data_IF_316342524084
#
_entry.id   IF_316342524084
#
_cell.length_a   1.000
_cell.length_b   1.000
_cell.length_c   1.000
_cell.angle_alpha   90.00
_cell.angle_beta   90.00
_cell.angle_gamma   90.00
#
_symmetry.space_group_name_H-M   'P 1'
#
loop_
_entity.id
_entity.type
_entity.pdbx_description
1 polymer ?
#
# COMPACT_ATOMS: atom_id res chain seq x y z
N UNK A 1 14.50 14.57 -16.83
CA UNK A 1 13.18 13.51 -16.61
C UNK A 1 13.57 13.43 -14.75
N UNK A 2 12.41 13.29 -14.22
CA UNK A 2 11.88 13.44 -12.94
C UNK A 2 10.90 12.41 -12.73
N UNK A 3 10.97 12.58 -10.45
CA UNK A 3 9.97 11.22 -10.52
C UNK A 3 8.91 12.55 -9.49
N UNK A 4 7.46 11.65 -9.75
CA UNK A 4 6.18 12.45 -9.34
C UNK A 4 5.65 11.35 -8.33
N UNK A 5 5.71 11.64 -6.71
CA UNK A 5 5.28 10.87 -6.24
C UNK A 5 3.75 11.05 -5.76
N UNK A 6 2.79 10.13 -5.54
CA UNK A 6 1.58 10.79 -4.84
C UNK A 6 1.57 9.54 -3.55
N UNK A 7 0.88 10.70 -2.30
CA UNK A 7 0.78 10.22 -1.33
C UNK A 7 -0.63 9.85 -1.11
N UNK A 8 -0.99 8.10 -0.51
CA UNK A 8 -2.31 8.00 -0.31
C UNK A 8 -2.12 7.18 0.81
N UNK A 9 -3.74 7.73 1.81
CA UNK A 9 -3.54 6.80 2.71
C UNK A 9 -4.89 6.00 3.28
N UNK A 10 -4.69 4.85 3.44
CA UNK A 10 -5.80 3.82 3.77
C UNK A 10 -6.11 2.90 5.20
N UNK A 11 -6.93 2.82 5.69
CA UNK A 11 -6.98 2.00 7.00
C UNK A 11 -7.25 0.53 6.09
N UNK A 12 -6.95 -0.47 7.59
CA UNK A 12 -7.04 -1.88 7.13
C UNK A 12 -6.59 -2.59 8.17
N UNK A 13 -7.52 -3.37 8.84
CA UNK A 13 -7.31 -5.16 9.55
C UNK A 13 -6.83 -6.20 8.62
N UNK A 14 -5.85 -6.62 9.65
CA UNK A 14 -5.26 -8.09 8.96
C UNK A 14 -4.55 -8.73 9.79
N UNK A 15 -4.25 -9.92 10.21
CA UNK A 15 -3.87 -11.24 10.45
C UNK A 15 -2.91 -12.02 9.72
N UNK A 16 -1.21 -11.92 10.04
CA UNK A 16 -0.20 -12.54 9.93
C UNK A 16 -0.59 -14.30 10.06
N UNK A 17 -0.80 -14.88 9.03
CA UNK A 17 -1.15 -16.32 9.30
C UNK A 17 -1.11 -17.04 8.42
N UNK A 18 -0.43 -18.32 8.86
CA UNK A 18 0.25 -19.97 7.74
C UNK A 18 -0.88 -20.43 8.24
N UNK A 19 -1.92 -20.95 7.09
CA UNK A 19 -3.55 -21.80 7.24
C UNK A 19 -2.41 -23.24 7.59
N UNK A 20 -0.80 -23.00 6.50
CA UNK A 20 -0.58 -25.11 6.68
C UNK A 20 0.10 -25.18 8.39
N UNK A 21 0.43 -24.21 9.53
CA UNK A 21 0.99 -24.12 10.66
C UNK A 21 0.28 -24.05 11.51
N UNK A 22 0.42 -24.49 12.66
CA UNK A 22 -0.18 -24.69 14.34
C UNK A 22 0.01 -23.54 14.91
N UNK A 23 -1.18 -23.11 15.59
CA UNK A 23 -1.64 -21.86 15.60
C UNK A 23 -0.10 -21.46 16.88
N UNK A 24 0.31 -22.16 17.94
CA UNK A 24 1.48 -21.70 18.18
C UNK A 24 2.79 -21.93 17.88
N UNK A 25 2.81 -22.00 16.53
CA UNK A 25 3.67 -21.98 15.12
C UNK A 25 3.31 -20.35 14.52
N UNK A 26 2.32 -20.29 14.27
CA UNK A 26 2.03 -19.06 14.08
C UNK A 26 2.38 -17.86 15.21
N UNK A 27 1.98 -18.20 16.25
CA UNK A 27 2.38 -17.32 17.69
C UNK A 27 3.54 -16.94 17.82
N UNK A 28 4.22 -18.29 17.79
CA UNK A 28 5.88 -18.05 17.88
C UNK A 28 6.89 -17.00 16.84
N UNK A 29 6.29 -17.32 15.14
CA UNK A 29 6.85 -16.43 14.28
C UNK A 29 6.34 -15.14 14.31
N UNK A 30 4.98 -14.79 14.07
CA UNK A 30 4.62 -13.85 13.63
C UNK A 30 4.10 -13.06 15.32
N UNK A 31 3.88 -13.63 16.26
CA UNK A 31 3.76 -12.74 17.77
C UNK A 31 2.16 -12.09 17.90
N UNK A 32 2.20 -10.54 18.07
CA UNK A 32 1.08 -10.15 17.99
C UNK A 32 0.44 -9.85 16.56
N UNK A 33 1.29 -10.33 15.72
CA UNK A 33 0.82 -10.31 14.59
C UNK A 33 -0.56 -11.01 13.50
N UNK A 34 0.13 -12.13 14.77
CA UNK A 34 -0.83 -13.30 14.30
C UNK A 34 -2.04 -13.54 15.53
N UNK A 35 -2.50 -12.71 16.44
CA UNK A 35 -3.55 -12.26 17.05
C UNK A 35 -4.96 -12.62 16.74
N UNK A 36 -5.51 -13.76 16.84
CA UNK A 36 -6.68 -14.34 16.52
C UNK A 36 -8.17 -13.56 15.97
N UNK A 37 -8.15 -11.96 17.12
CA UNK A 37 -8.91 -10.98 17.12
C UNK A 37 -8.33 -10.06 16.15
N UNK A 38 -7.12 -10.02 14.78
CA UNK A 38 -7.01 -9.26 14.11
C UNK A 38 -5.88 -7.95 15.01
N UNK A 39 -5.63 -7.22 14.08
CA UNK A 39 -5.09 -5.97 14.07
C UNK A 39 -5.28 -4.83 13.07
N UNK A 40 -4.87 -3.46 13.41
CA UNK A 40 -5.51 -2.71 12.25
C UNK A 40 -4.38 -1.88 12.39
N UNK A 41 -3.96 -1.08 10.65
CA UNK A 41 -2.72 -0.07 10.50
C UNK A 41 -3.69 1.00 9.90
N UNK A 42 -3.00 2.36 9.83
CA UNK A 42 -3.55 3.70 8.94
C UNK A 42 -2.15 3.49 7.88
N UNK A 43 -2.15 2.91 6.87
CA UNK A 43 -1.01 2.67 6.37
C UNK A 43 -0.67 4.17 5.34
N UNK A 44 0.24 4.28 5.01
CA UNK A 44 0.49 5.03 3.89
C UNK A 44 0.90 4.41 2.38
N UNK A 45 -0.07 4.96 1.51
CA UNK A 45 0.62 4.40 0.09
C UNK A 45 1.63 5.32 -0.59
N UNK A 46 2.85 4.87 -0.72
CA UNK A 46 3.66 6.07 -1.59
C UNK A 46 3.96 5.50 -3.23
N UNK A 47 3.42 5.79 -3.74
CA UNK A 47 3.36 5.44 -5.74
C UNK A 47 3.84 6.60 -6.40
N UNK A 48 5.42 6.29 -6.96
CA UNK A 48 6.12 6.82 -7.77
C UNK A 48 6.32 6.50 -9.12
N UNK A 49 6.01 7.75 -10.03
CA UNK A 49 6.28 7.78 -11.56
C UNK A 49 7.09 8.38 -11.92
N UNK A 50 8.09 7.41 -12.95
CA UNK A 50 8.96 8.77 -13.55
C UNK A 50 8.83 8.97 -14.89
N UNK A 51 8.82 10.42 -15.43
CA UNK A 51 9.10 10.50 -16.99
C UNK A 51 9.30 12.13 -17.40
N UNK A 52 9.60 12.54 -18.28
CA UNK A 52 9.63 13.75 -19.09
C UNK A 52 8.46 14.42 -18.53
N UNK A 53 8.81 15.74 -18.26
CA UNK A 53 7.20 16.79 -18.22
C UNK A 53 6.85 16.83 -19.65
N UNK A 54 5.68 16.35 -19.83
CA UNK A 54 5.19 17.17 -21.28
C UNK A 54 5.43 18.47 -21.57
N UNK A 55 5.83 18.97 -22.76
CA UNK A 55 6.20 20.31 -23.34
C UNK A 55 5.05 21.46 -23.06
N UNK A 56 3.86 20.97 -22.81
CA UNK A 56 2.98 22.22 -22.90
C UNK A 56 2.30 21.77 -21.96
N UNK A 57 1.93 20.54 -20.94
CA UNK A 57 1.49 20.72 -19.45
C UNK A 57 2.27 20.73 -18.46
N UNK A 58 3.40 20.40 -18.39
CA UNK A 58 4.71 20.28 -18.14
C UNK A 58 4.17 19.26 -16.94
N UNK A 59 3.43 18.09 -16.99
CA UNK A 59 3.08 17.37 -16.57
C UNK A 59 3.63 15.62 -16.49
N UNK A 60 4.08 15.44 -15.53
CA UNK A 60 4.54 13.77 -15.97
C UNK A 60 3.73 12.59 -16.26
N UNK A 61 2.58 12.87 -15.36
CA UNK A 61 1.52 12.03 -15.44
C UNK A 61 0.31 13.35 -14.76
N UNK A 62 -1.12 13.06 -15.29
CA UNK A 62 -1.94 13.56 -14.44
C UNK A 62 -2.64 12.70 -12.98
N UNK A 63 -2.46 13.61 -11.87
CA UNK A 63 -2.21 12.99 -10.38
C UNK A 63 -3.69 12.62 -10.31
N UNK A 64 -5.06 13.33 -10.84
CA UNK A 64 -6.10 12.92 -10.42
C UNK A 64 -6.60 11.30 -11.47
N UNK A 65 -5.93 11.23 -12.47
CA UNK A 65 -6.08 9.97 -13.49
C UNK A 65 -4.94 9.37 -12.08
N UNK A 66 -3.86 9.15 -11.63
CA UNK A 66 -3.50 8.80 -10.68
C UNK A 66 -3.94 7.92 -9.80
N UNK A 67 -4.44 9.23 -9.22
CA UNK A 67 -5.41 8.74 -7.87
C UNK A 67 -6.96 7.57 -8.18
N UNK A 68 -7.55 8.00 -9.97
CA UNK A 68 -8.56 6.93 -9.86
C UNK A 68 -7.91 5.39 -9.88
N UNK A 69 -6.29 5.33 -10.62
CA UNK A 69 -6.01 4.24 -10.48
C UNK A 69 -5.23 3.38 -9.50
N UNK A 70 -5.11 4.21 -8.24
CA UNK A 70 -4.75 3.72 -7.18
C UNK A 70 -5.74 3.56 -6.49
N UNK A 71 -6.81 3.90 -6.27
CA UNK A 71 -8.26 3.62 -5.81
C UNK A 71 -8.72 2.05 -6.11
N UNK A 72 -8.75 2.26 -7.89
CA UNK A 72 -9.61 0.84 -8.33
C UNK A 72 -8.52 0.15 -8.45
N UNK A 73 -7.27 -0.52 -8.22
CA UNK A 73 -6.10 -1.64 -8.40
C UNK A 73 -5.58 -1.60 -7.05
N UNK A 74 -5.57 -0.79 -5.88
CA UNK A 74 -4.60 -0.59 -5.05
C UNK A 74 -6.09 -1.02 -3.92
#
# INVERSE_FOLDING_TARGET
MVYLTRSEHFNAAHKLFNPNWSIEKNEAVFGKCANQNWHGHNYELLITVKGAPDSDTGFVFDVKQLSHLIREYV
#
